data_IF_160659653412
#
_entry.id   IF_160659653412
#
_cell.length_a   1.000
_cell.length_b   1.000
_cell.length_c   1.000
_cell.angle_alpha   90.00
_cell.angle_beta   90.00
_cell.angle_gamma   90.00
#
_symmetry.space_group_name_H-M   'P 1'
#
loop_
_entity.id
_entity.type
_entity.pdbx_description
1 polymer ?
#
# COMPACT_ATOMS: atom_id res chain seq x y z
N UNK A 1 -2.27 -17.42 8.73
CA UNK A 1 -3.53 -16.69 8.68
C UNK A 1 -4.67 -18.29 8.20
N UNK A 2 -5.36 -18.24 8.85
CA UNK A 2 -6.63 -19.93 8.86
C UNK A 2 -8.05 -19.21 8.70
N UNK A 3 -8.82 -19.75 8.40
CA UNK A 3 -10.11 -20.04 8.52
C UNK A 3 -10.73 -21.28 9.97
N UNK A 4 -11.56 -20.39 10.86
CA UNK A 4 -11.66 -21.49 12.24
C UNK A 4 -13.45 -21.24 12.59
N UNK A 5 -13.39 -22.58 12.81
CA UNK A 5 -15.10 -22.68 12.66
C UNK A 5 -14.91 -22.88 14.79
N UNK A 6 -16.32 -22.34 15.17
CA UNK A 6 -16.04 -22.21 16.70
C UNK A 6 -18.15 -21.71 16.79
N UNK A 7 -18.56 -22.64 17.54
CA UNK A 7 -20.11 -22.62 18.02
C UNK A 7 -20.46 -22.15 16.87
N UNK A 8 -20.75 -23.33 15.76
CA UNK A 8 -21.47 -22.70 14.41
C UNK A 8 -21.08 -21.69 13.45
N UNK A 9 -20.23 -20.68 14.07
CA UNK A 9 -19.69 -19.18 13.74
C UNK A 9 -18.04 -19.66 12.65
N UNK A 10 -17.61 -19.17 12.09
CA UNK A 10 -16.65 -19.13 11.30
C UNK A 10 -15.88 -17.76 11.96
N UNK A 11 -14.71 -17.80 11.93
CA UNK A 11 -13.50 -16.54 12.19
C UNK A 11 -12.14 -16.75 10.91
N UNK A 12 -11.91 -15.70 10.78
CA UNK A 12 -10.72 -15.40 10.25
C UNK A 12 -9.68 -15.29 11.72
N UNK A 13 -8.64 -16.03 12.01
CA UNK A 13 -7.79 -16.11 12.66
C UNK A 13 -6.56 -15.40 12.23
N UNK A 14 -5.27 -14.61 12.75
CA UNK A 14 -4.37 -14.62 12.42
C UNK A 14 -3.34 -14.22 13.40
N UNK A 15 -2.20 -15.07 13.68
CA UNK A 15 -0.74 -15.11 14.40
C UNK A 15 -0.39 -13.63 14.06
N UNK A 16 0.01 -12.68 15.30
CA UNK A 16 0.80 -11.65 14.91
C UNK A 16 2.41 -12.12 15.03
N UNK A 17 3.24 -11.67 14.22
CA UNK A 17 4.60 -12.31 14.78
C UNK A 17 5.65 -12.13 15.82
N UNK A 18 4.61 -10.96 16.36
CA UNK A 18 5.38 -10.19 17.50
C UNK A 18 3.91 -9.87 18.54
N UNK A 19 4.27 -9.81 20.31
CA UNK A 19 3.32 -9.35 20.53
C UNK A 19 2.57 -8.01 20.66
N UNK A 20 3.85 -7.22 20.56
CA UNK A 20 3.91 -6.11 20.19
C UNK A 20 2.82 -5.13 19.28
N UNK A 21 2.40 -5.92 17.93
CA UNK A 21 1.78 -5.98 16.25
C UNK A 21 0.59 -6.10 17.08
N UNK A 22 0.07 -7.21 17.16
CA UNK A 22 -1.07 -7.67 17.65
C UNK A 22 -1.60 -6.74 18.96
N UNK A 23 -0.97 -6.29 20.05
CA UNK A 23 -1.30 -4.95 20.74
C UNK A 23 -1.30 -3.72 20.07
N UNK A 24 -0.61 -3.30 19.22
CA UNK A 24 -0.84 -1.96 18.00
C UNK A 24 -2.32 -2.16 17.21
N UNK A 25 -2.30 -3.31 17.07
CA UNK A 25 -3.22 -3.65 16.06
C UNK A 25 -4.85 -3.24 16.98
N UNK A 26 -4.88 -4.10 18.23
CA UNK A 26 -6.02 -4.21 19.00
C UNK A 26 -6.53 -2.94 19.62
N UNK A 27 -5.57 -1.74 19.36
CA UNK A 27 -5.06 -0.38 20.31
C UNK A 27 -6.13 0.28 19.19
N UNK A 28 -5.53 -0.04 18.07
CA UNK A 28 -5.88 0.92 16.61
C UNK A 28 -7.28 0.50 16.49
N UNK A 29 -7.63 -1.13 16.33
CA UNK A 29 -9.30 -1.46 16.37
C UNK A 29 -10.16 -0.53 17.47
N UNK A 30 -9.78 -0.57 18.62
CA UNK A 30 -10.36 0.12 19.79
C UNK A 30 -10.79 1.18 19.32
N UNK A 31 -9.87 1.89 19.37
CA UNK A 31 -9.91 3.62 19.08
C UNK A 31 -10.20 4.01 17.65
N UNK A 32 -10.52 3.37 16.56
CA UNK A 32 -11.52 3.50 15.05
C UNK A 32 -12.54 3.21 15.85
N UNK A 33 -12.92 1.66 16.21
CA UNK A 33 -14.44 1.27 16.42
C UNK A 33 -14.85 2.17 17.20
N UNK A 34 -14.24 2.92 17.91
CA UNK A 34 -15.19 4.33 18.98
C UNK A 34 -15.39 5.33 18.77
N UNK A 35 -15.27 5.56 17.30
CA UNK A 35 -15.45 6.87 16.72
C UNK A 35 -15.72 6.35 15.65
N UNK A 36 -15.43 5.16 14.67
CA UNK A 36 -15.90 4.75 13.47
C UNK A 36 -15.83 3.90 13.26
N UNK A 37 -16.55 3.02 13.49
CA UNK A 37 -16.77 1.60 13.37
C UNK A 37 -17.28 0.89 12.15
N UNK A 38 -17.53 1.98 10.87
CA UNK A 38 -17.84 1.92 9.75
C UNK A 38 -16.44 1.18 9.27
N UNK A 39 -15.03 1.81 9.18
CA UNK A 39 -14.07 1.96 8.76
C UNK A 39 -13.77 0.57 8.56
N UNK A 40 -13.76 -0.11 9.43
CA UNK A 40 -12.82 -1.40 9.99
C UNK A 40 -13.78 -2.29 10.41
N UNK A 41 -13.05 -3.80 10.40
CA UNK A 41 -14.18 -5.03 10.72
C UNK A 41 -13.78 -5.09 12.30
N UNK A 42 -14.65 -4.99 13.16
CA UNK A 42 -14.10 -5.40 14.62
C UNK A 42 -13.88 -6.26 14.96
N UNK A 43 -12.80 -6.61 15.74
CA UNK A 43 -11.55 -7.87 16.73
C UNK A 43 -13.24 -8.33 17.40
N UNK A 44 -12.44 -9.42 17.78
CA UNK A 44 -13.13 -10.44 18.91
C UNK A 44 -12.13 -10.27 19.86
N UNK A 45 -12.58 -10.84 20.77
CA UNK A 45 -11.47 -10.85 22.29
C UNK A 45 -11.12 -12.16 22.16
N UNK A 46 -9.74 -12.29 22.02
CA UNK A 46 -9.06 -13.81 22.69
C UNK A 46 -8.17 -13.47 24.09
N UNK A 47 -7.71 -14.71 24.59
CA UNK A 47 -6.93 -14.90 25.13
C UNK A 47 -5.65 -15.14 25.19
N UNK A 48 -5.37 -15.42 23.93
CA UNK A 48 -3.95 -15.19 23.27
C UNK A 48 -4.06 -14.05 23.21
N UNK A 49 -2.95 -13.17 23.26
CA UNK A 49 -2.34 -12.22 22.89
C UNK A 49 -2.02 -12.15 21.77
N UNK A 50 -1.16 -13.21 21.12
CA UNK A 50 -0.53 -12.85 19.40
C UNK A 50 -2.19 -12.96 18.90
N UNK A 51 -3.29 -13.61 19.22
CA UNK A 51 -4.10 -13.90 18.22
C UNK A 51 -4.92 -12.48 17.72
N UNK A 52 -5.03 -12.45 16.51
CA UNK A 52 -5.99 -11.50 15.85
C UNK A 52 -7.23 -12.18 15.36
N UNK A 53 -8.23 -11.96 15.59
CA UNK A 53 -9.33 -12.88 15.65
C UNK A 53 -10.56 -11.77 15.45
N UNK A 54 -11.01 -12.06 14.06
CA UNK A 54 -12.46 -11.29 13.19
C UNK A 54 -13.59 -12.56 12.72
N UNK A 55 -14.71 -11.90 13.39
CA UNK A 55 -15.73 -12.37 12.34
C UNK A 55 -15.05 -12.68 10.94
N UNK A 56 -15.53 -13.85 9.97
CA UNK A 56 -15.69 -14.40 8.85
C UNK A 56 -16.67 -13.35 7.94
N UNK A 57 -16.55 -12.90 6.95
CA UNK A 57 -17.26 -12.39 6.40
C UNK A 57 -17.71 -13.21 4.86
N UNK A 58 -18.91 -13.99 5.13
CA UNK A 58 -19.22 -14.52 3.96
C UNK A 58 -19.04 -14.02 3.00
N UNK A 59 -19.32 -14.05 1.49
CA UNK A 59 -19.36 -13.21 0.43
C UNK A 59 -18.44 -12.25 0.34
N UNK A 60 -17.78 -11.76 1.16
CA UNK A 60 -16.71 -10.95 1.25
C UNK A 60 -15.53 -11.13 -0.25
N UNK A 61 -15.49 -10.04 -0.37
CA UNK A 61 -14.13 -9.83 -1.69
C UNK A 61 -13.22 -8.90 -1.22
N UNK A 62 -11.83 -8.77 -1.79
CA UNK A 62 -10.77 -7.65 -2.21
C UNK A 62 -11.62 -6.98 -3.21
N UNK A 63 -11.24 -5.62 -3.13
CA UNK A 63 -11.74 -4.52 -3.85
C UNK A 63 -10.71 -4.52 -5.13
N UNK A 64 -11.31 -4.22 -6.73
CA UNK A 64 -10.55 -4.17 -7.63
C UNK A 64 -10.03 -2.82 -8.41
N UNK A 65 -9.01 -2.86 -8.19
CA UNK A 65 -8.34 -1.48 -8.42
C UNK A 65 -8.71 -1.19 -10.19
N UNK A 66 -9.03 -1.98 -10.86
CA UNK A 66 -9.24 -1.81 -12.51
C UNK A 66 -10.72 -1.00 -12.45
N UNK A 67 -11.72 -0.57 -11.26
CA UNK A 67 -12.90 -0.67 -11.29
C UNK A 67 -13.19 0.56 -10.72
N UNK A 68 -13.67 1.56 -10.96
CA UNK A 68 -13.54 3.06 -10.86
C UNK A 68 -14.48 3.09 -9.30
N UNK A 69 -15.39 2.16 -8.97
CA UNK A 69 -16.61 2.47 -7.83
C UNK A 69 -15.32 1.91 -6.68
N UNK A 70 -13.78 0.80 -6.90
CA UNK A 70 -13.40 0.36 -5.87
C UNK A 70 -12.30 1.35 -5.43
N UNK A 71 -11.40 1.99 -6.46
CA UNK A 71 -10.87 3.46 -6.02
C UNK A 71 -11.44 4.44 -5.38
N UNK A 72 -12.56 4.49 -6.40
CA UNK A 72 -13.24 5.94 -5.28
C UNK A 72 -13.72 5.64 -3.73
N UNK A 73 -14.74 3.97 -3.51
CA UNK A 73 -14.45 3.63 -1.77
C UNK A 73 -13.39 3.52 -1.45
N UNK A 74 -12.37 2.72 -1.76
CA UNK A 74 -10.99 2.69 -1.27
C UNK A 74 -9.74 4.35 -1.19
N UNK A 75 -10.20 5.35 -1.61
CA UNK A 75 -9.63 6.52 -1.75
C UNK A 75 -10.39 6.79 -0.38
N UNK A 76 -11.60 7.30 -0.48
CA UNK A 76 -12.54 7.64 0.77
C UNK A 76 -12.42 7.12 1.82
N UNK A 77 -12.00 5.81 2.39
CA UNK A 77 -11.43 5.62 3.38
C UNK A 77 -10.48 5.54 3.97
N UNK A 78 -9.29 6.07 3.29
CA UNK A 78 -8.20 6.18 3.50
C UNK A 78 -8.09 7.87 4.01
N UNK A 79 -9.35 8.90 3.24
CA UNK A 79 -9.21 9.95 3.51
C UNK A 79 -9.68 9.96 5.39
N UNK A 80 -10.99 8.84 5.04
CA UNK A 80 -11.84 9.13 6.74
C UNK A 80 -10.78 8.74 7.89
N UNK A 81 -9.95 7.77 7.55
CA UNK A 81 -8.89 6.99 8.30
C UNK A 81 -8.15 8.30 8.45
N UNK A 82 -7.00 8.81 7.92
CA UNK A 82 -6.50 10.42 8.03
C UNK A 82 -6.96 11.33 8.64
N UNK A 83 -8.17 11.35 8.37
CA UNK A 83 -8.89 12.43 9.61
C UNK A 83 -9.00 12.13 10.48
N UNK A 84 -9.01 10.61 11.49
CA UNK A 84 -9.28 10.41 12.58
C UNK A 84 -8.01 11.51 13.23
N UNK A 85 -6.93 11.46 13.29
CA UNK A 85 -6.28 12.76 14.00
C UNK A 85 -6.49 13.73 14.57
N UNK A 86 -8.03 14.15 13.79
CA UNK A 86 -8.69 15.05 14.73
C UNK A 86 -9.15 15.22 15.79
N UNK A 87 -9.19 13.62 16.34
CA UNK A 87 -10.20 13.43 17.39
C UNK A 87 -9.03 11.75 17.97
N UNK A 88 -8.32 11.97 17.52
CA UNK A 88 -7.09 10.64 18.13
C UNK A 88 -6.03 11.00 18.19
N UNK A 89 -5.34 11.06 19.13
CA UNK A 89 -3.91 11.65 19.39
C UNK A 89 -2.77 9.97 19.00
N UNK A 90 -2.77 10.17 17.78
CA UNK A 90 -2.22 8.61 16.96
C UNK A 90 -0.49 8.55 17.98
N UNK A 91 0.08 9.62 17.82
CA UNK A 91 1.07 9.81 18.26
C UNK A 91 1.51 9.07 20.15
N UNK A 92 0.35 9.01 21.06
CA UNK A 92 0.59 8.14 22.17
C UNK A 92 -0.04 6.87 22.16
N UNK A 93 -0.01 5.94 20.71
CA UNK A 93 -0.73 4.92 20.97
C UNK A 93 0.81 3.65 20.24
N UNK A 94 0.77 3.33 21.75
CA UNK A 94 2.56 2.62 21.53
C UNK A 94 2.31 1.55 20.09
N UNK A 95 3.30 1.72 19.82
CA UNK A 95 4.22 0.93 18.88
C UNK A 95 3.89 1.35 17.51
N UNK A 96 3.54 2.77 17.68
CA UNK A 96 2.92 3.22 16.29
C UNK A 96 4.09 4.44 15.99
N UNK A 97 4.89 4.40 15.03
CA UNK A 97 6.26 4.72 15.32
C UNK A 97 6.17 5.78 13.91
N UNK A 98 7.36 6.75 13.45
CA UNK A 98 7.43 6.99 11.81
C UNK A 98 8.57 6.53 11.26
N UNK A 99 8.55 6.03 10.06
CA UNK A 99 9.52 6.04 9.71
C UNK A 99 9.76 6.28 7.87
N UNK A 100 10.93 6.72 7.73
CA UNK A 100 11.71 7.51 6.56
C UNK A 100 11.05 6.59 5.31
N UNK A 101 10.23 6.81 4.51
CA UNK A 101 9.86 5.85 2.90
C UNK A 101 11.23 6.34 2.09
N UNK A 102 11.52 7.44 2.14
CA UNK A 102 13.03 7.97 1.21
C UNK A 102 14.01 6.56 1.73
N UNK A 103 14.20 5.99 2.75
CA UNK A 103 15.01 5.21 3.27
C UNK A 103 15.19 3.81 2.81
N UNK A 104 13.65 3.57 3.29
CA UNK A 104 13.34 2.33 2.58
C UNK A 104 13.16 1.85 1.28
N UNK A 105 13.14 2.88 0.00
CA UNK A 105 13.09 2.70 -1.07
C UNK A 105 14.71 2.89 -1.43
N UNK A 106 15.98 3.92 -0.95
CA UNK A 106 16.86 3.44 -1.29
C UNK A 106 17.59 2.30 -0.76
N UNK A 107 17.23 1.66 0.64
CA UNK A 107 17.58 0.16 0.22
C UNK A 107 16.78 -1.12 -0.12
N UNK A 108 15.59 -0.54 -0.96
CA UNK A 108 15.32 -1.41 -1.34
C UNK A 108 16.01 -1.56 -3.03
N UNK A 109 16.10 -0.02 -3.13
CA UNK A 109 17.05 0.41 -5.29
C UNK A 109 18.21 -0.90 -4.27
N UNK A 110 19.33 -0.78 -3.53
CA UNK A 110 20.21 -1.03 -3.17
C UNK A 110 20.25 -2.41 -3.09
N UNK A 111 19.40 -3.34 -2.65
CA UNK A 111 19.56 -4.49 -2.93
C UNK A 111 18.69 -5.24 -4.10
N UNK A 112 17.98 -4.61 -4.84
CA UNK A 112 17.59 -4.77 -6.85
C UNK A 112 18.53 -5.08 -7.38
N UNK A 113 19.69 -3.60 -7.23
CA UNK A 113 21.09 -3.36 -7.65
C UNK A 113 21.57 -4.66 -7.32
N UNK A 114 21.69 -5.19 -6.09
CA UNK A 114 23.00 -6.41 -5.77
C UNK A 114 22.69 -7.33 -6.50
N UNK A 115 21.35 -7.31 -6.53
CA UNK A 115 20.33 -9.09 -7.37
C UNK A 115 20.41 -9.06 -8.24
N UNK A 116 21.31 -7.96 -9.22
CA UNK A 116 21.06 -8.07 -10.61
C UNK A 116 21.66 -9.20 -11.33
N UNK A 117 21.91 -9.94 -11.17
CA UNK A 117 23.01 -11.41 -11.68
C UNK A 117 21.64 -12.44 -11.67
N UNK A 118 21.27 -12.48 -10.33
CA UNK A 118 19.77 -13.33 -10.69
C UNK A 118 18.57 -12.84 -11.63
N UNK A 119 18.40 -11.88 -11.09
CA UNK A 119 17.03 -11.18 -12.18
C UNK A 119 17.32 -10.97 -13.42
N UNK A 120 18.77 -11.32 -14.13
CA UNK A 120 19.37 -11.51 -15.25
C UNK A 120 18.54 -13.03 -16.15
N UNK A 121 17.98 -14.40 -14.96
CA UNK A 121 17.23 -15.13 -15.15
C UNK A 121 16.03 -14.90 -16.17
N UNK A 122 15.53 -14.20 -15.72
CA UNK A 122 14.04 -13.44 -16.37
C UNK A 122 13.97 -12.09 -16.83
N UNK A 123 14.86 -11.27 -16.58
CA UNK A 123 14.80 -9.96 -17.28
C UNK A 123 15.75 -9.79 -18.50
N UNK A 124 15.74 -9.25 -19.26
CA UNK A 124 17.01 -8.36 -19.85
C UNK A 124 18.01 -7.48 -19.16
N UNK A 125 19.08 -7.01 -20.18
CA UNK A 125 19.70 -6.66 -19.52
C UNK A 125 19.22 -4.89 -19.41
N UNK A 126 18.71 -4.65 -20.70
CA UNK A 126 17.80 -3.55 -21.17
C UNK A 126 16.71 -3.02 -20.07
N UNK A 127 15.70 -3.96 -19.65
CA UNK A 127 14.23 -4.29 -18.66
C UNK A 127 15.42 -3.18 -17.22
N UNK A 128 16.48 -4.34 -16.63
CA UNK A 128 17.21 -4.13 -15.43
C UNK A 128 17.88 -2.99 -15.27
N UNK A 129 18.53 -2.15 -16.47
CA UNK A 129 18.83 -1.14 -16.94
C UNK A 129 18.07 0.33 -16.60
N UNK A 130 16.65 -0.35 -17.19
CA UNK A 130 15.79 0.90 -17.28
C UNK A 130 14.97 1.02 -15.67
N UNK A 131 14.95 0.08 -15.33
CA UNK A 131 14.28 0.18 -13.94
C UNK A 131 15.16 0.73 -13.13
N UNK A 132 16.47 0.04 -12.76
CA UNK A 132 17.30 1.34 -12.50
C UNK A 132 18.00 2.45 -12.51
N UNK A 133 17.65 2.67 -13.85
CA UNK A 133 17.60 3.98 -14.02
C UNK A 133 16.17 5.17 -13.50
N UNK A 134 15.44 4.73 -13.86
CA UNK A 134 14.31 5.51 -13.31
C UNK A 134 14.25 5.49 -11.70
N UNK A 135 14.76 4.51 -10.89
CA UNK A 135 14.52 4.41 -9.68
C UNK A 135 15.42 4.90 -8.90
N UNK A 136 17.10 5.67 -9.51
CA UNK A 136 17.82 6.43 -9.37
C UNK A 136 18.14 8.14 -9.13
N UNK A 137 16.99 8.06 -10.69
CA UNK A 137 16.57 9.43 -10.68
C UNK A 137 15.33 9.78 -10.18
N UNK A 138 14.49 9.08 -9.77
CA UNK A 138 13.50 9.26 -9.02
C UNK A 138 13.94 9.34 -7.28
N UNK A 139 15.15 8.70 -6.55
CA UNK A 139 15.64 8.48 -5.55
C UNK A 139 16.30 10.10 -5.48
N UNK A 140 16.95 10.98 -6.30
CA UNK A 140 17.83 11.69 -6.15
C UNK A 140 16.42 13.26 -6.08
N UNK A 141 15.41 12.89 -7.13
CA UNK A 141 14.64 13.81 -7.27
C UNK A 141 14.11 14.24 -5.71
N UNK A 142 13.80 12.99 -5.05
CA UNK A 142 13.08 12.27 -3.71
C UNK A 142 13.12 13.35 -2.72
N UNK A 143 15.16 13.66 -2.72
CA UNK A 143 16.14 13.86 -1.48
C UNK A 143 16.00 15.24 -1.98
N UNK A 144 15.61 16.04 -2.82
CA UNK A 144 15.72 17.36 -3.55
C UNK A 144 14.37 17.97 -2.82
N UNK A 145 13.09 16.73 -2.61
CA UNK A 145 12.00 17.74 -2.40
C UNK A 145 11.96 18.45 -1.06
N UNK A 146 11.19 19.43 -1.11
CA UNK A 146 11.47 20.69 -0.61
C UNK A 146 9.63 20.80 0.03
N UNK A 147 9.25 20.12 0.33
CA UNK A 147 7.63 19.89 0.64
C UNK A 147 7.39 20.40 1.89
N UNK A 148 6.12 21.78 2.36
CA UNK A 148 6.06 22.18 3.64
C UNK A 148 5.53 20.08 4.53
N UNK A 149 5.96 19.99 5.73
CA UNK A 149 5.18 19.65 6.76
C UNK A 149 4.21 19.43 7.10
N UNK A 150 3.07 18.85 7.25
CA UNK A 150 1.99 18.28 7.13
C UNK A 150 1.58 17.17 8.80
N UNK A 151 0.39 17.74 8.90
CA UNK A 151 0.17 16.80 10.05
C UNK A 151 0.48 15.58 10.14
N UNK A 152 1.00 15.09 11.30
CA UNK A 152 0.85 13.76 11.28
C UNK A 152 -0.34 12.92 11.40
N UNK A 153 -0.80 11.65 10.93
CA UNK A 153 -1.59 10.68 11.40
C UNK A 153 -1.71 9.59 11.43
N UNK A 154 -2.79 8.93 11.45
CA UNK A 154 -2.43 6.98 11.26
C UNK A 154 -2.45 6.33 9.58
N UNK A 155 -1.61 6.37 9.69
CA UNK A 155 -1.25 5.44 8.16
C UNK A 155 -1.62 4.00 7.96
N UNK A 156 -2.76 3.46 7.58
CA UNK A 156 -2.44 1.88 7.25
C UNK A 156 -1.22 0.83 7.12
N UNK A 157 -0.51 1.89 6.11
CA UNK A 157 0.73 1.35 5.63
C UNK A 157 0.61 0.28 4.56
N UNK A 158 -0.19 -0.64 4.21
CA UNK A 158 -0.44 -1.75 3.35
C UNK A 158 -1.47 -1.28 2.33
N UNK A 159 -1.78 -0.57 1.82
CA UNK A 159 -2.82 0.05 0.95
C UNK A 159 -2.98 -0.76 -0.56
N UNK A 160 -2.87 -2.30 -0.11
CA UNK A 160 -3.25 -2.99 -1.45
C UNK A 160 -4.77 -3.78 -1.54
N UNK A 161 -5.23 -3.95 -2.81
CA UNK A 161 -6.72 -4.07 -2.45
C UNK A 161 -6.95 -4.88 -2.03
N UNK A 162 -6.40 -6.16 -1.36
CA UNK A 162 -7.13 -7.33 -0.57
C UNK A 162 -7.26 -6.44 1.06
N UNK A 163 -6.27 -5.87 1.17
CA UNK A 163 -6.79 -5.04 2.56
C UNK A 163 -7.94 -3.76 2.84
N UNK A 164 -8.66 -3.97 1.48
CA UNK A 164 -9.87 -3.26 1.11
C UNK A 164 -10.89 -4.33 1.05
N UNK A 165 -11.62 -4.72 2.08
CA UNK A 165 -12.65 -5.57 1.44
C UNK A 165 -14.13 -5.47 1.71
N UNK A 166 -14.46 -5.34 0.69
CA UNK A 166 -16.23 -5.61 0.19
C UNK A 166 -16.64 -6.29 1.28
N UNK A 167 -17.71 -6.09 2.48
CA UNK A 167 -18.62 -6.80 3.25
C UNK A 167 -19.66 -6.87 2.35
N UNK A 168 -20.58 -8.31 3.33
CA UNK A 168 -22.05 -8.55 2.94
C UNK A 168 -22.47 -7.66 2.78
N UNK A 169 -22.74 -6.61 4.03
CA UNK A 169 -23.43 -5.13 4.16
C UNK A 169 -23.20 -4.13 2.54
N UNK A 170 -22.11 -4.55 1.52
CA UNK A 170 -22.42 -3.45 0.66
C UNK A 170 -21.54 -2.44 0.86
N UNK A 171 -20.27 -2.88 2.26
CA UNK A 171 -19.39 -1.38 2.68
C UNK A 171 -18.12 -1.70 2.77
N UNK A 172 -17.20 -1.00 2.26
CA UNK A 172 -15.88 -1.60 2.53
C UNK A 172 -15.26 -0.86 3.42
N UNK A 173 -14.86 -1.67 4.22
CA UNK A 173 -13.83 -1.78 5.29
C UNK A 173 -12.20 -1.93 5.08
N UNK A 174 -11.37 -1.52 5.83
CA UNK A 174 -9.90 -1.72 6.08
C UNK A 174 -9.75 -2.91 6.87
N UNK A 175 -8.87 -3.74 6.41
CA UNK A 175 -8.11 -4.77 7.46
C UNK A 175 -6.87 -4.91 7.29
N UNK A 176 -6.32 -5.57 8.64
CA UNK A 176 -4.64 -5.63 8.13
C UNK A 176 -4.02 -4.58 8.60
N UNK A 177 -4.25 -4.11 9.60
CA UNK A 177 -2.98 -3.11 9.91
C UNK A 177 -1.73 -3.20 11.12
N UNK A 178 -0.91 -4.16 10.48
CA UNK A 178 -0.18 -4.74 10.93
C UNK A 178 1.40 -3.90 10.88
N UNK A 179 1.16 -3.15 9.38
CA UNK A 179 2.34 -2.05 9.26
C UNK A 179 2.05 -1.08 9.21
N UNK A 180 0.44 -0.93 9.88
CA UNK A 180 0.45 0.78 10.65
C UNK A 180 1.18 1.17 11.26
N UNK A 181 1.24 3.08 10.98
CA UNK A 181 2.64 3.28 10.93
C UNK A 181 1.92 5.07 11.38
N UNK A 182 2.94 6.04 11.93
CA UNK A 182 2.44 7.55 11.65
C UNK A 182 3.35 8.01 10.42
N UNK A 183 2.53 8.73 9.64
CA UNK A 183 3.01 9.78 9.04
C UNK A 183 2.07 10.50 8.20
N UNK A 184 2.51 11.85 7.25
CA UNK A 184 1.66 12.30 6.44
C UNK A 184 0.84 11.51 5.53
N UNK A 185 -0.26 12.59 5.38
CA UNK A 185 -1.41 11.09 4.46
C UNK A 185 -1.39 11.48 3.08
N UNK A 186 -0.44 12.35 2.57
CA UNK A 186 0.09 12.26 1.29
C UNK A 186 1.07 11.32 1.00
N UNK A 187 1.74 10.80 1.75
CA UNK A 187 2.75 9.66 1.45
C UNK A 187 1.92 8.17 1.47
N UNK A 188 0.46 7.98 2.05
CA UNK A 188 -0.35 6.89 1.85
C UNK A 188 -1.04 7.14 0.46
N UNK A 189 -1.62 7.89 0.10
CA UNK A 189 -1.93 8.71 -0.81
C UNK A 189 -0.76 8.27 -1.90
N UNK A 190 -0.27 8.44 -2.18
CA UNK A 190 1.19 8.27 -2.98
C UNK A 190 1.33 6.28 -3.34
N UNK A 191 1.54 5.64 -2.06
CA UNK A 191 1.51 4.46 -1.82
C UNK A 191 0.18 3.94 -2.60
N UNK A 192 -0.76 4.35 -2.23
CA UNK A 192 -1.86 3.60 -2.79
C UNK A 192 -1.92 3.91 -4.38
N UNK A 193 -1.79 5.29 -4.52
CA UNK A 193 -1.53 5.85 -6.21
C UNK A 193 -0.27 4.63 -6.96
N UNK A 194 0.60 4.24 -6.26
CA UNK A 194 1.72 2.82 -7.09
C UNK A 194 0.55 1.74 -7.29
N UNK A 195 -0.56 1.31 -5.74
CA UNK A 195 -1.38 0.56 -6.84
C UNK A 195 -2.46 0.28 -7.69
N UNK A 196 -2.78 1.32 -7.56
CA UNK A 196 -3.92 2.01 -8.82
C UNK A 196 -3.47 2.26 -10.09
N UNK A 197 -2.29 3.08 -9.93
CA UNK A 197 -1.67 2.96 -11.37
C UNK A 197 -1.74 2.04 -12.37
N UNK A 198 -1.51 0.86 -12.10
CA UNK A 198 -1.11 -0.17 -13.30
C UNK A 198 -2.60 -0.60 -13.69
N UNK A 199 -3.92 -0.49 -13.28
CA UNK A 199 -4.87 -0.96 -13.07
C UNK A 199 -5.50 0.07 -14.51
N UNK A 200 -4.61 1.33 -14.48
CA UNK A 200 -5.78 2.55 -15.76
C UNK A 200 -4.32 2.44 -16.62
N UNK A 201 -3.31 1.67 -16.69
CA UNK A 201 -2.30 1.65 -18.15
C UNK A 201 -1.30 3.14 -17.64
N UNK A 202 -1.16 3.75 -16.25
CA UNK A 202 -0.46 4.55 -15.53
C UNK A 202 -1.04 5.71 -16.00
N UNK A 203 -2.07 5.95 -16.55
CA UNK A 203 -2.78 7.15 -16.84
C UNK A 203 -3.42 7.98 -15.26
N UNK A 204 -2.57 9.04 -14.84
CA UNK A 204 -2.46 9.75 -13.90
C UNK A 204 -3.20 10.82 -14.67
N UNK A 205 -3.26 11.31 -15.78
CA UNK A 205 -4.67 12.31 -16.19
C UNK A 205 -5.89 11.79 -15.26
N UNK A 206 -6.37 10.45 -15.72
CA UNK A 206 -7.62 9.62 -15.97
C UNK A 206 -8.06 9.72 -14.42
N UNK A 207 -7.00 9.38 -13.50
CA UNK A 207 -7.27 9.10 -11.92
C UNK A 207 -7.46 10.37 -11.65
N UNK A 208 -6.73 11.51 -11.67
CA UNK A 208 -7.01 13.09 -11.23
C UNK A 208 -8.35 13.83 -11.81
N UNK A 209 -8.90 12.98 -12.92
CA UNK A 209 -10.31 13.69 -13.34
C UNK A 209 -11.18 12.57 -12.84
N UNK A 210 -11.04 11.30 -12.43
CA UNK A 210 -12.21 10.23 -11.50
C UNK A 210 -12.17 10.26 -10.23
N UNK A 211 -10.83 11.39 -9.76
CA UNK A 211 -10.95 11.28 -8.22
C UNK A 211 -10.08 12.59 -7.39
N UNK A 212 -11.42 13.86 -7.58
CA UNK A 212 -10.99 15.53 -7.64
C UNK A 212 -10.42 15.66 -6.12
N UNK A 213 -10.82 14.78 -5.11
CA UNK A 213 -9.73 14.48 -3.88
C UNK A 213 -8.33 14.90 -3.79
N UNK A 214 -7.98 14.18 -4.49
CA UNK A 214 -6.41 14.09 -4.90
C UNK A 214 -5.94 15.32 -5.64
N UNK A 215 -7.01 16.50 -6.00
CA UNK A 215 -6.08 17.76 -5.79
C UNK A 215 -5.46 18.30 -4.78
N UNK A 216 -6.03 17.98 -3.46
CA UNK A 216 -5.30 18.52 -1.99
C UNK A 216 -4.13 17.68 -2.26
N UNK A 217 -3.43 16.63 -2.60
CA UNK A 217 -1.89 15.92 -2.44
C UNK A 217 -1.14 17.21 -3.12
N UNK A 218 0.48 17.30 -2.46
CA UNK A 218 0.88 18.16 -2.65
C UNK A 218 1.88 17.77 -3.88
N UNK A 219 1.52 18.59 -4.77
CA UNK A 219 2.45 18.32 -6.44
C UNK A 219 3.80 18.12 -6.18
N UNK A 220 4.80 18.77 -5.38
CA UNK A 220 5.90 17.93 -4.83
C UNK A 220 6.08 16.63 -4.73
N UNK A 221 5.46 16.17 -3.72
CA UNK A 221 5.41 14.79 -3.48
C UNK A 221 4.90 14.00 -4.32
N UNK A 222 4.16 14.50 -5.49
CA UNK A 222 3.92 13.45 -6.63
C UNK A 222 5.15 13.05 -7.49
N UNK A 223 6.40 13.53 -7.49
CA UNK A 223 8.15 12.88 -7.86
C UNK A 223 8.29 11.98 -7.03
N UNK A 224 7.20 11.16 -5.82
CA UNK A 224 7.31 9.85 -5.45
C UNK A 224 6.66 9.00 -6.17
N UNK A 225 5.83 9.43 -6.83
CA UNK A 225 5.15 8.05 -8.49
C UNK A 225 6.49 7.51 -9.43
N UNK A 226 7.18 8.37 -9.61
CA UNK A 226 8.69 8.27 -10.38
C UNK A 226 9.28 7.14 -9.95
N UNK A 227 9.60 6.91 -8.94
CA UNK A 227 10.01 5.52 -8.69
C UNK A 227 9.42 4.37 -8.81
N UNK A 228 9.64 3.41 -8.92
CA UNK A 228 9.02 2.56 -9.52
C UNK A 228 8.96 1.26 -8.69
N UNK A 229 8.21 1.38 -7.40
CA UNK A 229 8.13 1.21 -6.48
C UNK A 229 7.33 -0.63 -6.13
N UNK A 230 6.87 -0.44 -7.15
CA UNK A 230 6.17 -2.11 -7.46
C UNK A 230 6.85 -2.89 -8.38
N UNK A 231 7.74 -2.69 -9.43
CA UNK A 231 8.50 -3.54 -10.14
C UNK A 231 9.62 -4.00 -8.95
N UNK A 232 10.52 -3.14 -8.64
CA UNK A 232 11.44 -3.71 -7.75
C UNK A 232 11.07 -4.40 -6.06
N UNK A 233 9.52 -4.10 -5.69
CA UNK A 233 9.00 -5.06 -4.56
C UNK A 233 8.75 -6.33 -5.24
N UNK A 234 8.20 -6.50 -6.42
CA UNK A 234 7.76 -7.39 -6.74
C UNK A 234 8.61 -8.30 -7.34
N UNK A 235 9.84 -7.93 -7.99
CA UNK A 235 10.65 -8.96 -8.18
C UNK A 235 11.76 -9.18 -7.28
N UNK A 236 11.70 -8.71 -6.24
CA UNK A 236 12.41 -9.13 -4.94
C UNK A 236 11.43 -9.80 -4.64
N UNK A 237 10.84 -10.16 -4.06
CA UNK A 237 9.93 -10.89 -3.73
C UNK A 237 9.69 -11.99 -4.33
N UNK A 238 9.64 -11.88 -5.77
CA UNK A 238 10.08 -13.29 -6.63
C UNK A 238 11.20 -14.22 -6.31
N UNK A 239 12.13 -13.51 -6.78
CA UNK A 239 13.18 -14.18 -6.65
C UNK A 239 13.59 -14.74 -5.21
N UNK A 240 13.10 -14.39 -4.15
CA UNK A 240 13.00 -15.08 -2.53
C UNK A 240 12.11 -16.09 -2.63
N UNK A 241 11.31 -16.81 -3.37
CA UNK A 241 10.05 -17.39 -3.67
C UNK A 241 11.11 -18.97 -4.09
N UNK A 242 10.85 -20.23 -3.48
CA UNK A 242 10.45 -21.42 -3.70
C UNK A 242 10.63 -21.49 -5.42
N UNK A 243 11.37 -22.42 -6.21
CA UNK A 243 11.35 -22.38 -7.87
C UNK A 243 9.77 -22.31 -8.45
N UNK A 244 8.93 -23.44 -8.03
CA UNK A 244 7.46 -24.00 -8.04
C UNK A 244 6.63 -22.63 -8.11
N UNK A 245 6.97 -21.96 -6.71
CA UNK A 245 5.76 -20.36 -6.80
C UNK A 245 6.77 -19.42 -7.71
N UNK A 246 7.96 -19.03 -7.84
CA UNK A 246 8.46 -18.78 -8.49
C UNK A 246 7.83 -18.52 -10.36
N UNK A 247 8.13 -19.87 -10.77
CA UNK A 247 7.36 -19.59 -11.92
C UNK A 247 6.14 -19.37 -12.35
N UNK A 248 4.81 -19.79 -11.21
CA UNK A 248 3.46 -19.29 -11.40
C UNK A 248 3.46 -17.84 -11.23
N UNK A 249 4.20 -17.51 -10.06
CA UNK A 249 4.36 -16.02 -10.38
C UNK A 249 4.86 -14.93 -11.62
N UNK A 250 5.84 -15.96 -12.39
CA UNK A 250 6.40 -14.91 -13.16
C UNK A 250 5.26 -14.77 -14.42
N UNK A 251 4.48 -15.58 -14.13
CA UNK A 251 3.08 -15.41 -15.35
C UNK A 251 2.54 -14.36 -15.50
N UNK A 252 2.47 -13.26 -14.21
CA UNK A 252 2.22 -12.69 -13.88
C UNK A 252 2.89 -11.12 -14.15
N UNK A 253 4.15 -11.24 -13.44
CA UNK A 253 5.25 -10.86 -13.37
C UNK A 253 6.05 -9.99 -14.33
N UNK A 254 6.30 -11.15 -15.62
CA UNK A 254 7.05 -10.55 -16.49
C UNK A 254 5.71 -9.70 -17.52
N UNK A 255 4.58 -9.90 -17.58
CA UNK A 255 3.71 -9.08 -18.68
C UNK A 255 3.83 -7.35 -17.94
N UNK A 256 3.62 -7.96 -16.56
CA UNK A 256 3.32 -6.62 -15.91
C UNK A 256 4.33 -5.25 -15.72
N UNK A 257 5.79 -6.05 -15.78
CA UNK A 257 7.31 -5.31 -16.06
C UNK A 257 6.82 -4.51 -17.09
N UNK A 258 6.53 -5.72 -18.32
CA UNK A 258 6.79 -4.91 -20.15
C UNK A 258 5.67 -3.90 -20.10
N UNK A 259 4.57 -4.11 -19.56
CA UNK A 259 3.67 -3.32 -19.45
C UNK A 259 4.30 -1.89 -18.84
N UNK A 260 4.25 -1.80 -17.35
CA UNK A 260 4.72 -0.92 -16.70
C UNK A 260 5.47 -0.38 -17.05
N UNK A 261 7.60 -0.77 -18.00
CA UNK A 261 8.19 -0.30 -18.64
C UNK A 261 7.90 0.59 -20.00
N UNK A 262 6.63 -0.14 -20.90
CA UNK A 262 5.82 0.59 -21.83
C UNK A 262 5.09 1.85 -21.52
N UNK A 263 5.05 2.27 -20.62
CA UNK A 263 3.77 3.70 -19.72
C UNK A 263 4.98 4.29 -18.91
N UNK A 264 5.76 4.01 -18.46
CA UNK A 264 6.75 4.76 -17.42
C UNK A 264 7.21 6.26 -17.87
N UNK A 265 7.16 6.28 -19.21
CA UNK A 265 8.24 7.34 -20.07
C UNK A 265 6.94 8.27 -19.56
N UNK A 266 5.82 8.06 -20.56
CA UNK A 266 4.20 8.73 -19.92
C UNK A 266 3.93 9.20 -18.72
N UNK A 267 4.07 8.08 -17.92
CA UNK A 267 3.89 8.36 -16.17
C UNK A 267 4.77 9.80 -16.34
N UNK A 268 6.34 9.41 -16.06
CA UNK A 268 7.27 10.24 -15.89
C UNK A 268 6.99 11.82 -16.56
N UNK A 269 6.40 11.98 -17.97
CA UNK A 269 6.19 13.20 -18.88
C UNK A 269 4.95 14.07 -17.49
N UNK A 270 4.06 12.91 -17.69
CA UNK A 270 2.96 13.52 -17.11
C UNK A 270 2.88 14.34 -15.63
N UNK A 271 3.79 13.65 -14.32
CA UNK A 271 4.28 13.85 -13.58
C UNK A 271 4.64 15.21 -13.67
N UNK A 272 5.80 15.77 -14.50
CA UNK A 272 6.41 17.05 -14.62
C UNK A 272 5.47 18.09 -15.46
N UNK A 273 4.01 17.55 -15.92
CA UNK A 273 3.22 18.66 -15.97
C UNK A 273 2.46 19.04 -15.41
N UNK A 274 1.92 17.76 -14.23
CA UNK A 274 1.44 18.01 -12.91
C UNK A 274 1.94 19.24 -11.70
N UNK A 275 3.34 19.02 -11.77
CA UNK A 275 4.32 20.09 -11.00
C UNK A 275 4.34 20.83 -11.03
N UNK A 276 4.33 21.37 -12.36
CA UNK A 276 5.12 22.83 -13.16
C UNK A 276 3.59 23.97 -13.20
N UNK A 277 2.29 23.01 -12.99
CA UNK A 277 0.84 23.80 -13.33
C UNK A 277 0.94 24.41 -11.33
#
# INVERSE_FOLDING_TARGET
MWKYKYQSKNYFVKRAKQVEIAEKVRTIHRQLGRMDPSLILPLVQSDDEQLIVQMWQEGSHGANFAHKKDRKESLRLLIALHDTHKKIAWQRVPGLHTYSQLLKWQMRHMRFKSRRNELRTFLTKEEIDQILHYSDKSLQLIALEDAPEKEITLLHGDVVHHNFLWCSDGQLRLIDFDLAHLGEADDEYILWLHRVLPAVDYDLGKIFAELPELKRLDKRKLHRLKYPNELLREWLFAIDLPLEQQLVFLDYLVPFTKRALTYWPKLWYDIDRFVKK
#
